data_IF_013419240364
#
_entry.id   IF_013419240364
#
_cell.length_a   1.000
_cell.length_b   1.000
_cell.length_c   1.000
_cell.angle_alpha   90.00
_cell.angle_beta   90.00
_cell.angle_gamma   90.00
#
_symmetry.space_group_name_H-M   'P 1'
#
loop_
_entity.id
_entity.type
_entity.pdbx_description
1 polymer ?
#
# COMPACT_ATOMS: atom_id res chain seq x y z
N UNK A 1 -35.54 41.80 -17.42
CA UNK A 1 -34.35 41.67 -16.72
C UNK A 1 -34.45 40.25 -15.89
N UNK A 2 -35.30 39.96 -16.22
CA UNK A 2 -35.48 38.41 -15.43
C UNK A 2 -35.29 37.47 -15.79
N UNK A 3 -34.91 36.78 -16.97
CA UNK A 3 -34.35 36.20 -17.63
C UNK A 3 -32.94 35.56 -17.38
N UNK A 4 -32.04 36.50 -17.02
CA UNK A 4 -30.60 36.06 -16.73
C UNK A 4 -30.09 35.43 -15.33
N UNK A 5 -31.38 36.01 -14.46
CA UNK A 5 -31.28 35.40 -12.96
C UNK A 5 -31.74 34.74 -12.75
N UNK A 6 -32.71 33.60 -13.67
CA UNK A 6 -32.91 32.23 -13.73
C UNK A 6 -31.85 31.51 -14.63
N UNK A 7 -31.33 31.95 -15.54
CA UNK A 7 -30.11 31.30 -15.85
C UNK A 7 -28.85 30.96 -15.14
N UNK A 8 -28.59 31.49 -13.96
CA UNK A 8 -27.61 32.00 -13.21
C UNK A 8 -28.13 30.43 -12.12
N UNK A 9 -28.95 30.38 -11.70
CA UNK A 9 -29.68 29.98 -10.94
C UNK A 9 -28.96 28.68 -11.28
N UNK A 10 -29.62 28.20 -12.36
CA UNK A 10 -29.32 26.64 -13.06
C UNK A 10 -27.78 26.24 -13.07
N UNK A 11 -26.95 27.09 -13.42
CA UNK A 11 -25.95 27.22 -13.42
C UNK A 11 -24.80 26.61 -12.06
N UNK A 12 -25.68 27.21 -11.13
CA UNK A 12 -25.01 27.20 -9.91
C UNK A 12 -25.40 25.48 -9.22
N UNK A 13 -26.46 25.00 -9.61
CA UNK A 13 -26.93 23.59 -9.31
C UNK A 13 -25.97 22.43 -10.28
N UNK A 14 -25.82 22.87 -11.22
CA UNK A 14 -24.89 21.70 -11.94
C UNK A 14 -23.35 21.58 -11.69
N UNK A 15 -22.97 22.54 -10.74
CA UNK A 15 -21.42 22.43 -10.04
C UNK A 15 -21.29 21.83 -9.06
N UNK A 16 -22.43 21.08 -8.72
CA UNK A 16 -22.12 20.26 -7.27
C UNK A 16 -22.07 18.90 -7.53
N UNK A 17 -22.01 18.47 -8.39
CA UNK A 17 -21.45 16.99 -8.63
C UNK A 17 -19.95 16.48 -8.87
N UNK A 18 -19.50 16.94 -7.90
CA UNK A 18 -17.69 16.48 -7.73
C UNK A 18 -18.36 14.84 -7.36
N UNK A 19 -18.01 14.32 -8.43
CA UNK A 19 -17.87 12.70 -8.13
C UNK A 19 -16.82 12.59 -7.44
N UNK A 20 -16.61 11.95 -6.17
CA UNK A 20 -15.51 11.49 -5.51
C UNK A 20 -15.59 10.55 -6.33
N UNK A 21 -14.16 10.44 -6.68
CA UNK A 21 -13.67 8.80 -7.41
C UNK A 21 -13.02 8.74 -5.93
N UNK A 22 -13.27 7.28 -5.26
CA UNK A 22 -13.12 6.75 -4.25
C UNK A 22 -12.01 6.16 -4.93
N UNK A 23 -10.81 7.11 -4.47
CA UNK A 23 -9.58 6.36 -4.60
C UNK A 23 -9.25 4.70 -3.87
N UNK A 24 -9.14 4.26 -4.51
CA UNK A 24 -9.05 2.57 -3.92
C UNK A 24 -8.13 2.73 -2.51
N UNK A 25 -8.47 2.54 -1.72
CA UNK A 25 -7.80 2.90 -0.42
C UNK A 25 -6.62 1.57 -0.18
N UNK A 26 -5.74 1.87 -0.11
CA UNK A 26 -4.77 0.90 -0.16
C UNK A 26 -5.24 -0.39 1.65
N UNK A 27 -5.89 -1.04 1.30
CA UNK A 27 -5.88 -1.75 2.45
C UNK A 27 -4.99 -3.15 3.24
N UNK A 28 -4.86 -3.56 1.70
CA UNK A 28 -3.60 -4.76 2.34
C UNK A 28 -2.30 -4.43 1.56
N UNK A 29 -1.19 -5.10 2.34
CA UNK A 29 0.00 -5.23 1.38
C UNK A 29 1.08 -6.43 2.17
N UNK A 30 1.03 -7.40 1.36
CA UNK A 30 1.23 -8.78 1.00
C UNK A 30 2.95 -8.36 0.74
N UNK A 31 4.16 -8.93 1.78
CA UNK A 31 5.02 -8.87 1.68
C UNK A 31 5.67 -10.47 1.55
N UNK A 32 6.10 -10.40 0.49
CA UNK A 32 7.32 -11.86 -0.02
C UNK A 32 8.88 -11.67 0.48
N UNK A 33 9.07 -12.03 1.77
CA UNK A 33 10.31 -12.44 1.96
C UNK A 33 10.90 -13.70 2.16
N UNK A 34 12.19 -13.81 1.22
CA UNK A 34 12.63 -14.88 0.70
C UNK A 34 13.31 -15.20 1.91
N UNK A 35 13.72 -16.87 2.54
CA UNK A 35 14.71 -17.16 2.83
C UNK A 35 16.46 -17.16 2.84
N UNK A 36 16.76 -15.85 3.20
CA UNK A 36 18.33 -15.71 2.87
C UNK A 36 19.24 -15.17 3.72
N UNK A 37 19.70 -15.78 4.41
CA UNK A 37 20.88 -15.85 5.01
C UNK A 37 21.92 -14.79 4.06
N UNK A 38 22.80 -13.62 4.80
CA UNK A 38 22.44 -13.26 6.23
C UNK A 38 21.59 -12.74 6.17
N UNK A 39 20.54 -11.76 5.08
CA UNK A 39 19.69 -10.90 5.42
C UNK A 39 18.60 -10.85 5.92
N UNK A 40 17.89 -11.72 5.88
CA UNK A 40 16.90 -12.54 6.18
C UNK A 40 16.94 -13.55 7.01
N UNK A 41 17.04 -14.03 8.47
CA UNK A 41 17.02 -15.02 9.06
C UNK A 41 15.67 -15.49 9.28
N UNK A 42 15.55 -16.48 9.72
CA UNK A 42 14.54 -17.35 10.01
C UNK A 42 14.03 -16.84 11.71
N UNK A 43 12.51 -16.61 11.84
CA UNK A 43 12.42 -16.35 13.61
C UNK A 43 12.90 -17.67 14.25
N UNK A 44 13.27 -18.88 13.99
CA UNK A 44 13.94 -19.40 15.27
C UNK A 44 15.63 -19.03 15.75
N UNK A 45 15.84 -18.09 14.47
CA UNK A 45 17.52 -17.77 14.71
C UNK A 45 17.31 -16.38 16.15
N UNK A 46 18.17 -16.86 17.11
CA UNK A 46 18.58 -15.72 18.26
C UNK A 46 19.02 -14.41 17.47
N UNK A 47 19.50 -14.27 16.47
CA UNK A 47 19.62 -12.85 15.21
C UNK A 47 18.45 -12.58 14.64
N UNK A 48 18.72 -11.39 14.27
CA UNK A 48 18.05 -10.63 12.90
C UNK A 48 18.92 -10.27 12.38
N UNK A 49 18.13 -10.86 10.96
CA UNK A 49 18.80 -10.85 9.35
C UNK A 49 19.19 -9.28 9.23
N UNK A 50 20.40 -8.96 8.49
CA UNK A 50 20.62 -7.61 8.06
C UNK A 50 19.77 -6.52 7.61
N UNK A 51 18.77 -6.65 7.07
CA UNK A 51 17.46 -6.33 6.99
C UNK A 51 16.37 -6.33 7.32
N UNK A 52 15.59 -7.21 8.57
CA UNK A 52 14.95 -7.31 9.10
C UNK A 52 14.73 -5.86 10.08
N UNK A 53 15.42 -5.21 10.23
CA UNK A 53 15.15 -3.94 11.32
C UNK A 53 14.64 -3.14 10.15
N UNK A 54 15.20 -3.06 9.07
CA UNK A 54 14.96 -2.34 8.16
C UNK A 54 13.61 -2.49 7.58
N UNK A 55 12.91 -3.58 7.12
CA UNK A 55 12.06 -4.20 7.07
C UNK A 55 10.74 -4.17 7.74
N UNK A 56 10.79 -4.04 9.37
CA UNK A 56 10.20 -3.45 10.20
C UNK A 56 9.72 -2.25 10.57
N UNK A 57 10.84 -1.16 10.48
CA UNK A 57 10.76 0.01 10.55
C UNK A 57 9.92 0.48 9.01
N UNK A 58 9.81 -0.52 8.06
CA UNK A 58 8.85 0.46 6.71
C UNK A 58 7.67 -0.26 7.14
N UNK A 59 7.15 -1.54 7.68
CA UNK A 59 6.15 -1.41 8.03
C UNK A 59 5.19 -0.83 8.86
N UNK A 60 6.30 -1.06 9.74
CA UNK A 60 5.42 0.26 11.07
C UNK A 60 5.22 1.67 10.24
N UNK A 61 5.97 2.34 9.12
CA UNK A 61 6.06 3.65 9.07
C UNK A 61 4.85 3.58 8.18
N UNK A 62 4.11 2.56 7.63
CA UNK A 62 2.72 2.46 6.73
C UNK A 62 1.87 2.17 7.49
N UNK A 63 1.15 3.28 8.27
CA UNK A 63 -0.40 2.93 8.84
C UNK A 63 -1.91 2.73 8.01
N UNK A 64 -2.59 2.38 9.01
CA UNK A 64 -3.73 1.96 8.19
C UNK A 64 -3.65 0.88 7.24
N UNK A 65 -2.58 0.36 7.01
CA UNK A 65 -3.04 -0.66 5.80
C UNK A 65 -2.66 -2.10 6.56
N UNK A 66 -3.42 -3.24 6.40
CA UNK A 66 -2.96 -4.58 6.93
C UNK A 66 -1.47 -5.76 6.54
N UNK A 67 -0.44 -5.39 7.07
CA UNK A 67 0.68 -6.30 6.54
C UNK A 67 0.23 -8.08 6.68
N UNK A 68 0.87 -8.31 5.93
CA UNK A 68 1.09 -10.11 5.70
C UNK A 68 2.10 -10.29 5.31
N UNK A 69 3.31 -11.12 5.95
CA UNK A 69 4.49 -11.77 5.71
C UNK A 69 4.35 -13.10 5.49
N UNK A 70 4.51 -13.48 4.09
CA UNK A 70 4.61 -14.77 3.20
C UNK A 70 6.23 -14.94 2.98
N UNK A 71 6.74 -16.38 3.52
CA UNK A 71 8.17 -16.60 3.48
C UNK A 71 7.83 -17.39 2.27
N UNK A 72 9.03 -17.19 1.57
CA UNK A 72 9.04 -17.92 0.15
C UNK A 72 10.21 -18.78 -0.23
N UNK A 73 10.10 -19.97 -0.41
CA UNK A 73 10.92 -21.10 -0.85
C UNK A 73 12.12 -20.71 -1.36
N UNK A 74 13.47 -20.46 -1.20
CA UNK A 74 14.47 -20.00 -1.93
C UNK A 74 14.70 -21.03 -2.99
N UNK A 75 14.42 -20.29 -4.18
CA UNK A 75 14.30 -21.37 -5.53
C UNK A 75 16.10 -20.78 -6.07
N UNK A 76 16.97 -21.60 -5.96
CA UNK A 76 18.44 -21.27 -7.05
C UNK A 76 17.98 -20.69 -8.18
N UNK A 77 18.46 -19.62 -8.36
CA UNK A 77 18.20 -19.00 -10.07
C UNK A 77 19.90 -20.07 -10.38
N UNK A 78 19.67 -21.67 -10.64
CA UNK A 78 20.21 -22.50 -11.28
C UNK A 78 19.77 -22.75 -12.68
N UNK A 79 19.37 -22.19 -13.39
CA UNK A 79 19.40 -22.54 -14.76
C UNK A 79 19.61 -21.67 -15.96
N UNK A 80 20.59 -21.02 -16.66
CA UNK A 80 21.35 -21.26 -17.80
C UNK A 80 22.89 -20.86 -17.69
#
# INVERSE_FOLDING_TARGET
MHTARYFCLLFLIFSNNSISQSKNQLTEILWLQSNTPPFHLNSESAQTGLCDNLTEQLISSIKDVKHTRLVVPQKRINKY
#
